data_IF_090973020365
#
_entry.id   IF_090973020365
#
_cell.length_a   1.000
_cell.length_b   1.000
_cell.length_c   1.000
_cell.angle_alpha   90.00
_cell.angle_beta   90.00
_cell.angle_gamma   90.00
#
_symmetry.space_group_name_H-M   'P 1'
#
loop_
_entity.id
_entity.type
_entity.pdbx_description
1 polymer ?
#
# COMPACT_ATOMS: atom_id res chain seq x y z
N UNK A 1 11.54 18.27 -7.63
CA UNK A 1 10.31 18.63 -8.27
C UNK A 1 9.59 17.19 -8.51
N UNK A 2 7.91 16.36 -8.06
CA UNK A 2 7.78 15.27 -8.13
C UNK A 2 6.96 15.72 -9.55
N UNK A 3 7.02 16.13 -10.05
CA UNK A 3 5.99 16.57 -11.82
C UNK A 3 6.03 15.17 -12.71
N UNK A 4 7.31 14.88 -12.92
CA UNK A 4 7.67 13.41 -13.56
C UNK A 4 7.18 12.01 -12.91
N UNK A 5 6.62 12.21 -11.59
CA UNK A 5 5.74 10.96 -11.77
C UNK A 5 4.50 11.11 -11.76
N UNK A 6 3.73 12.45 -11.45
CA UNK A 6 2.59 13.18 -11.70
C UNK A 6 2.16 12.67 -12.70
N UNK A 7 3.17 12.73 -13.78
CA UNK A 7 2.63 12.77 -15.43
C UNK A 7 2.46 11.55 -15.80
N UNK A 8 3.27 10.73 -14.93
CA UNK A 8 3.42 9.03 -15.64
C UNK A 8 2.27 8.36 -16.22
N UNK A 9 0.91 8.44 -15.97
CA UNK A 9 -0.45 8.21 -16.02
C UNK A 9 -0.48 8.32 -17.56
N UNK A 10 0.12 9.73 -18.54
CA UNK A 10 0.08 10.07 -19.79
C UNK A 10 0.78 9.17 -20.86
N UNK A 11 1.85 8.63 -19.76
CA UNK A 11 2.91 7.41 -21.05
C UNK A 11 2.03 5.71 -21.30
N UNK A 12 1.20 5.92 -19.75
CA UNK A 12 0.69 4.32 -20.22
C UNK A 12 -0.59 4.60 -19.61
N UNK A 13 -1.44 4.13 -21.13
CA UNK A 13 -2.79 4.05 -20.75
C UNK A 13 -3.68 3.17 -19.65
N UNK A 14 -2.74 2.18 -19.40
CA UNK A 14 -3.44 1.12 -18.06
C UNK A 14 -2.85 1.68 -16.96
N UNK A 15 -2.39 3.48 -16.44
CA UNK A 15 -2.20 3.52 -15.29
C UNK A 15 -3.81 4.72 -14.60
N UNK A 16 -4.09 4.48 -13.57
CA UNK A 16 -4.64 5.48 -13.21
C UNK A 16 -4.30 7.00 -12.91
N UNK A 17 -5.24 7.82 -13.48
CA UNK A 17 -4.77 9.15 -13.04
C UNK A 17 -4.51 9.75 -11.61
N UNK A 18 -5.98 8.87 -10.88
CA UNK A 18 -5.39 8.85 -9.06
C UNK A 18 -4.57 7.76 -8.25
N UNK A 19 -4.76 7.74 -7.17
CA UNK A 19 -4.10 7.22 -6.26
C UNK A 19 -4.62 6.14 -5.41
N UNK A 20 -5.98 6.23 -5.64
CA UNK A 20 -7.68 5.75 -4.97
C UNK A 20 -7.56 3.85 -4.68
N UNK A 21 -6.46 3.43 -5.28
CA UNK A 21 -6.48 2.03 -5.36
C UNK A 21 -5.68 1.66 -4.73
N UNK A 22 -4.45 2.34 -4.81
CA UNK A 22 -3.98 1.91 -3.51
C UNK A 22 -3.20 2.17 -2.06
N UNK A 23 -4.59 4.02 -1.97
CA UNK A 23 -5.00 4.63 -0.91
C UNK A 23 -6.05 3.63 0.25
N UNK A 24 -6.87 3.13 -0.94
CA UNK A 24 -7.96 1.78 -0.39
C UNK A 24 -7.32 0.69 -0.09
N UNK A 25 -6.40 0.02 -0.28
CA UNK A 25 -5.62 -0.66 -0.35
C UNK A 25 -5.02 -0.71 1.24
N UNK A 26 -4.05 0.42 1.64
CA UNK A 26 -3.46 0.71 2.59
C UNK A 26 -4.11 1.06 3.94
N UNK A 27 -5.44 1.72 3.72
CA UNK A 27 -6.38 2.04 4.25
C UNK A 27 -6.72 1.44 5.42
N UNK A 28 -6.74 -0.41 5.58
CA UNK A 28 -6.97 -1.55 6.61
C UNK A 28 -5.78 -1.10 7.41
N UNK A 29 -4.67 -1.35 6.96
CA UNK A 29 -3.15 -0.98 7.49
C UNK A 29 -3.25 -0.29 8.58
N UNK A 30 -3.56 1.44 8.06
CA UNK A 30 -3.25 2.25 8.91
C UNK A 30 -4.63 2.30 9.86
N UNK A 31 -5.31 1.87 9.76
CA UNK A 31 -6.31 1.93 10.54
C UNK A 31 -6.17 0.90 11.59
N UNK A 32 -5.99 -0.12 11.57
CA UNK A 32 -5.23 -1.29 12.20
C UNK A 32 -4.43 -0.87 13.41
N UNK A 33 -3.10 0.05 12.91
CA UNK A 33 -1.93 0.29 13.70
C UNK A 33 -2.17 0.63 15.23
N UNK A 34 -3.87 0.87 15.34
CA UNK A 34 -3.64 1.52 16.48
C UNK A 34 -3.66 0.42 17.46
N UNK A 35 -4.24 -1.00 17.24
CA UNK A 35 -4.62 -2.26 17.69
C UNK A 35 -3.61 -3.02 17.84
N UNK A 36 -2.35 -2.65 17.11
CA UNK A 36 -1.63 -3.65 16.79
C UNK A 36 0.32 -3.51 18.24
N UNK A 37 -0.28 -4.15 19.19
CA UNK A 37 0.91 -3.65 19.83
C UNK A 37 2.18 -4.31 20.29
N UNK A 38 2.69 -4.39 18.58
CA UNK A 38 4.04 -5.02 18.08
C UNK A 38 4.25 -4.23 17.08
N UNK A 39 3.62 -3.14 16.76
CA UNK A 39 3.97 -2.12 15.83
C UNK A 39 4.81 -0.92 16.44
N UNK A 40 5.48 -1.18 17.24
CA UNK A 40 6.16 0.20 17.70
C UNK A 40 7.74 -0.48 17.15
N UNK A 41 8.00 -1.28 17.11
CA UNK A 41 9.65 -1.80 17.00
C UNK A 41 9.85 -2.13 15.41
N UNK A 42 10.78 -1.48 14.80
CA UNK A 42 11.03 -2.09 13.39
C UNK A 42 10.91 -3.38 12.97
N UNK A 43 11.59 -4.00 13.67
CA UNK A 43 10.98 -5.74 13.16
C UNK A 43 9.70 -5.56 13.64
N UNK A 44 9.16 -5.79 14.60
CA UNK A 44 7.29 -5.67 14.16
C UNK A 44 6.91 -5.08 12.92
N UNK A 45 7.32 -4.09 12.61
CA UNK A 45 6.78 -2.95 11.48
C UNK A 45 6.92 -4.10 10.43
N UNK A 46 8.70 -4.79 9.85
CA UNK A 46 8.96 -5.65 8.89
C UNK A 46 8.26 -6.99 8.48
N UNK A 47 8.02 -7.43 9.81
CA UNK A 47 7.05 -8.29 10.02
C UNK A 47 5.39 -8.44 9.33
N UNK A 48 5.01 -7.05 10.10
CA UNK A 48 3.75 -6.55 9.31
C UNK A 48 3.38 -6.34 7.80
N UNK A 49 4.47 -5.67 7.15
CA UNK A 49 4.31 -5.71 6.36
C UNK A 49 4.79 -6.58 5.30
N UNK A 50 5.36 -7.73 5.53
CA UNK A 50 5.48 -9.17 4.76
C UNK A 50 4.28 -9.80 4.93
N UNK A 51 3.59 -9.83 5.89
CA UNK A 51 2.22 -10.53 6.10
C UNK A 51 1.13 -9.93 5.54
N UNK A 52 1.55 -8.50 5.55
CA UNK A 52 -0.05 -7.75 4.81
C UNK A 52 0.48 -7.86 2.99
N UNK A 53 1.66 -7.96 2.67
CA UNK A 53 1.91 -8.01 1.60
C UNK A 53 1.49 -9.17 1.07
N UNK A 54 1.87 -10.32 1.32
CA UNK A 54 1.53 -11.47 1.26
C UNK A 54 0.01 -11.55 0.98
N UNK A 55 -1.09 -11.38 1.85
CA UNK A 55 -2.71 -11.69 2.04
C UNK A 55 -3.00 -10.80 0.62
N UNK A 56 -2.75 -9.35 0.74
CA UNK A 56 -3.07 -8.50 -0.51
C UNK A 56 -2.54 -8.88 -1.98
N UNK A 57 -1.60 -9.25 -1.96
CA UNK A 57 -1.45 -9.99 -3.69
C UNK A 57 -2.17 -11.32 -3.13
N UNK A 58 -2.47 -11.67 -2.43
CA UNK A 58 -3.51 -13.04 -2.82
C UNK A 58 -4.82 -13.06 -3.29
N UNK A 59 -5.31 -12.06 -2.30
CA UNK A 59 -6.54 -11.04 -2.86
C UNK A 59 -6.65 -10.25 -3.96
N UNK A 60 -5.25 -9.81 -4.33
CA UNK A 60 -5.41 -9.31 -6.02
C UNK A 60 -5.52 -10.49 -7.37
N UNK A 61 -4.99 -11.51 -7.23
CA UNK A 61 -4.79 -12.95 -7.58
C UNK A 61 -6.03 -13.93 -7.58
N UNK A 62 -6.87 -13.74 -6.60
CA UNK A 62 -7.70 -14.93 -6.67
C UNK A 62 -9.40 -14.18 -7.03
#
# INVERSE_FOLDING_TARGET
>A
SNWSRLIRYTEAGYLPIDNNRAERAIRPFVIGRKAWLFSDTPKGATASAQLYSLVETARANG
#
